data_IF_796801884213
#
_entry.id   IF_796801884213
#
_cell.length_a   1.000
_cell.length_b   1.000
_cell.length_c   1.000
_cell.angle_alpha   90.00
_cell.angle_beta   90.00
_cell.angle_gamma   90.00
#
_symmetry.space_group_name_H-M   'P 1'
#
loop_
_entity.id
_entity.type
_entity.pdbx_description
1 polymer ?
#
# COMPACT_ATOMS: atom_id res chain seq x y z
N UNK A 1 -26.00 4.10 -11.72
CA UNK A 1 -25.24 3.46 -12.20
C UNK A 1 -24.08 3.43 -11.00
N UNK A 2 -23.61 2.66 -10.47
CA UNK A 2 -22.77 2.06 -9.29
C UNK A 2 -21.56 2.00 -9.85
N UNK A 3 -20.12 2.75 -9.42
CA UNK A 3 -19.12 2.42 -9.77
C UNK A 3 -17.78 1.65 -9.14
N UNK A 4 -17.78 0.22 -9.57
CA UNK A 4 -16.33 -0.48 -8.75
C UNK A 4 -15.40 -0.66 -9.37
N UNK A 5 -14.35 -0.20 -8.31
CA UNK A 5 -12.81 -0.79 -8.43
C UNK A 5 -12.25 -2.11 -7.95
N UNK A 6 -11.66 -2.91 -9.14
CA UNK A 6 -11.27 -4.03 -8.17
C UNK A 6 -9.78 -4.07 -8.56
N UNK A 7 -8.66 -3.81 -7.91
CA UNK A 7 -7.07 -4.08 -7.15
C UNK A 7 -6.42 -5.01 -7.56
N UNK A 8 -6.32 -5.98 -7.72
CA UNK A 8 -5.71 -7.11 -7.91
C UNK A 8 -4.35 -7.33 -7.31
N UNK A 9 -3.91 -7.20 -5.90
CA UNK A 9 -2.07 -6.67 -5.85
C UNK A 9 -1.75 -8.17 -5.70
N UNK A 10 -0.62 -7.76 -5.91
CA UNK A 10 0.31 -9.48 -5.15
C UNK A 10 0.35 -9.98 -4.00
N UNK A 11 0.08 -9.51 -2.70
CA UNK A 11 -0.39 -9.69 -1.41
C UNK A 11 -2.13 -9.40 -0.90
N UNK A 12 -2.68 -8.66 -1.25
CA UNK A 12 -4.04 -8.45 -0.96
C UNK A 12 -4.55 -7.23 -2.12
N UNK A 13 -6.05 -8.23 -2.35
CA UNK A 13 -6.49 -7.70 -3.18
C UNK A 13 -7.98 -6.55 -2.66
N UNK A 14 -8.35 -5.66 -3.47
CA UNK A 14 -9.34 -5.06 -2.53
C UNK A 14 -10.36 -4.28 -3.90
N UNK A 15 -11.77 -4.45 -3.70
CA UNK A 15 -12.94 -3.92 -3.70
C UNK A 15 -13.31 -3.26 -3.74
N UNK A 16 -13.63 -1.84 -4.12
CA UNK A 16 -14.52 -0.87 -3.68
C UNK A 16 -15.60 -0.60 -4.59
N UNK A 17 -16.86 0.02 -4.32
CA UNK A 17 -18.40 0.45 -4.72
C UNK A 17 -18.46 1.76 -4.22
N UNK A 18 -18.32 3.02 -5.38
CA UNK A 18 -18.94 4.04 -5.10
C UNK A 18 -19.93 3.91 -5.90
N UNK A 19 -20.77 5.76 -4.94
CA UNK A 19 -21.83 5.94 -5.44
C UNK A 19 -22.24 6.17 -7.14
N UNK A 20 -23.21 6.64 -7.44
CA UNK A 20 -23.83 7.10 -8.59
C UNK A 20 -23.12 8.18 -9.02
N UNK A 21 -22.82 9.31 -7.99
CA UNK A 21 -21.85 10.84 -8.40
C UNK A 21 -20.11 10.54 -8.36
N UNK A 22 -19.92 9.09 -7.75
CA UNK A 22 -18.50 9.04 -7.81
C UNK A 22 -17.61 9.91 -6.52
N UNK A 23 -18.84 10.35 -5.59
CA UNK A 23 -18.07 11.08 -4.38
C UNK A 23 -17.85 10.47 -3.42
N UNK A 24 -18.60 9.01 -3.18
CA UNK A 24 -18.40 8.76 -1.67
C UNK A 24 -18.73 7.01 -1.93
N UNK A 25 -18.24 6.58 -0.92
CA UNK A 25 -17.05 5.24 -1.00
C UNK A 25 -18.74 4.53 0.20
N UNK A 26 -19.20 3.45 -0.82
CA UNK A 26 -20.78 3.23 -0.63
C UNK A 26 -20.00 1.57 0.30
N UNK A 27 -19.13 0.78 -0.02
CA UNK A 27 -18.85 -0.24 0.18
C UNK A 27 -17.39 -0.15 0.14
N UNK A 28 -16.07 -1.32 0.64
CA UNK A 28 -14.83 -1.07 0.72
C UNK A 28 -14.52 -2.74 1.15
N UNK A 29 -13.94 -3.67 0.65
CA UNK A 29 -14.01 -4.89 1.02
C UNK A 29 -11.69 -4.86 0.68
N UNK A 30 -11.16 -5.66 1.48
CA UNK A 30 -9.85 -6.26 1.35
C UNK A 30 -10.29 -7.28 1.70
N UNK A 31 -9.07 -8.79 0.85
CA UNK A 31 -8.86 -10.10 1.03
C UNK A 31 -7.52 -9.95 0.43
N UNK A 32 -6.51 -11.21 1.06
CA UNK A 32 -5.47 -11.94 0.82
C UNK A 32 -5.34 -12.21 -0.57
N UNK A 33 -4.49 -11.75 -1.61
CA UNK A 33 -4.68 -12.32 -2.94
C UNK A 33 -4.54 -13.65 -3.42
N UNK A 34 -4.33 -14.51 -2.26
CA UNK A 34 -3.84 -16.14 -2.34
C UNK A 34 -2.91 -15.99 -3.38
N UNK A 35 -3.33 -17.40 -4.00
CA UNK A 35 -1.95 -17.87 -5.32
C UNK A 35 -2.88 -17.92 -6.76
N UNK A 36 -4.20 -17.57 -6.72
CA UNK A 36 -4.68 -17.77 -8.04
C UNK A 36 -5.50 -16.49 -7.71
N UNK A 37 -5.14 -15.46 -8.75
CA UNK A 37 -5.80 -14.06 -8.90
C UNK A 37 -7.39 -14.01 -9.36
N UNK A 38 -8.01 -14.99 -10.36
CA UNK A 38 -9.23 -15.37 -10.76
C UNK A 38 -10.15 -15.52 -10.12
N UNK A 39 -9.74 -16.38 -8.87
CA UNK A 39 -10.87 -16.56 -7.83
C UNK A 39 -11.12 -15.95 -6.78
N UNK A 40 -9.71 -14.75 -6.82
CA UNK A 40 -9.23 -14.04 -5.77
C UNK A 40 -10.92 -12.67 -6.52
N UNK A 41 -10.54 -12.85 -7.67
CA UNK A 41 -11.71 -11.92 -8.59
C UNK A 41 -13.01 -12.22 -8.24
N UNK A 42 -13.42 -13.19 -8.12
CA UNK A 42 -14.13 -13.89 -8.10
C UNK A 42 -15.07 -13.92 -7.02
N UNK A 43 -14.13 -13.82 -5.92
CA UNK A 43 -15.05 -13.77 -4.46
C UNK A 43 -15.15 -12.43 -4.27
N UNK A 44 -14.09 -11.48 -4.55
CA UNK A 44 -14.73 -9.60 -4.89
C UNK A 44 -16.33 -9.74 -5.62
N UNK A 45 -16.32 -10.48 -6.79
CA UNK A 45 -17.42 -10.41 -7.32
C UNK A 45 -19.15 -10.94 -6.39
N UNK A 46 -18.69 -12.14 -5.81
CA UNK A 46 -19.61 -12.62 -4.87
C UNK A 46 -19.86 -11.81 -4.08
N UNK A 47 -19.08 -11.08 -2.92
CA UNK A 47 -19.09 -9.93 -2.18
C UNK A 47 -20.00 -8.70 -2.58
N UNK A 48 -19.61 -8.42 -3.54
CA UNK A 48 -20.50 -7.31 -4.56
C UNK A 48 -21.85 -7.10 -4.61
N UNK A 49 -21.95 -8.75 -4.74
CA UNK A 49 -23.48 -9.03 -5.47
C UNK A 49 -24.29 -9.90 -3.96
N UNK A 50 -23.51 -9.96 -2.74
CA UNK A 50 -24.28 -10.03 -1.62
C UNK A 50 -24.39 -8.82 -0.69
N UNK A 51 -23.87 -7.41 -1.07
CA UNK A 51 -24.50 -5.87 -0.85
C UNK A 51 -25.25 -5.50 -1.50
N UNK A 52 -26.30 -6.57 -2.62
CA UNK A 52 -27.06 -6.13 -2.84
C UNK A 52 -27.25 -5.35 -4.34
N UNK A 53 -25.89 -5.25 -4.66
CA UNK A 53 -25.79 -5.03 -6.08
C UNK A 53 -26.48 -5.96 -7.38
N UNK A 54 -26.77 -5.66 -8.57
CA UNK A 54 -26.92 -6.86 -9.41
C UNK A 54 -25.91 -6.43 -10.68
N UNK A 55 -25.34 -7.09 -11.58
CA UNK A 55 -24.24 -6.50 -12.74
C UNK A 55 -24.53 -5.38 -13.85
N UNK A 56 -26.14 -5.60 -14.03
CA UNK A 56 -26.83 -4.35 -14.64
C UNK A 56 -26.78 -2.76 -14.17
N UNK A 57 -26.58 -2.51 -12.96
CA UNK A 57 -26.11 -1.12 -12.03
C UNK A 57 -24.86 -0.96 -12.29
N UNK A 58 -23.67 -2.30 -12.32
CA UNK A 58 -22.58 -2.19 -11.96
C UNK A 58 -21.43 -1.83 -13.44
N UNK A 59 -20.55 -0.11 -13.36
CA UNK A 59 -19.27 -0.11 -14.19
C UNK A 59 -18.28 -0.85 -13.22
N UNK A 60 -17.49 -1.85 -13.63
CA UNK A 60 -16.50 -2.58 -13.14
C UNK A 60 -15.05 -2.03 -13.75
N UNK A 61 -13.88 -1.30 -12.99
CA UNK A 61 -12.58 -1.42 -13.74
C UNK A 61 -11.73 -2.00 -12.85
N UNK A 62 -11.07 -2.89 -14.05
CA UNK A 62 -9.61 -3.70 -13.10
C UNK A 62 -8.90 -3.11 -12.96
N UNK A 63 -7.80 -3.01 -12.01
CA UNK A 63 -6.11 -2.77 -12.12
C UNK A 63 -5.21 -3.55 -10.88
N UNK A 64 -3.99 -3.71 -10.15
CA UNK A 64 -3.14 -4.04 -10.18
C UNK A 64 -2.15 -4.88 -10.79
N UNK A 65 -1.57 -5.77 -10.44
CA UNK A 65 -0.99 -6.55 -11.22
C UNK A 65 -1.71 -7.77 -11.51
N UNK A 66 -3.23 -7.97 -10.93
CA UNK A 66 -4.10 -9.44 -11.89
C UNK A 66 -4.98 -8.63 -12.10
N UNK A 67 -5.16 -7.51 -12.81
CA UNK A 67 -6.09 -6.83 -13.61
C UNK A 67 -6.51 -7.56 -14.80
N UNK A 68 -5.78 -8.70 -15.61
CA UNK A 68 -6.08 -9.02 -16.36
C UNK A 68 -7.25 -10.31 -15.82
N UNK A 69 -6.90 -10.87 -14.43
CA UNK A 69 -7.35 -11.86 -14.46
C UNK A 69 -8.93 -11.64 -14.07
N UNK A 70 -9.69 -10.66 -14.02
CA UNK A 70 -10.62 -10.28 -14.05
C UNK A 70 -11.83 -10.01 -15.05
N UNK A 71 -12.03 -11.26 -15.63
CA UNK A 71 -13.20 -11.23 -16.78
C UNK A 71 -14.45 -10.49 -16.95
N UNK A 72 -14.80 -10.27 -15.87
CA UNK A 72 -16.08 -9.37 -15.62
C UNK A 72 -16.05 -8.01 -15.40
N UNK A 73 -14.61 -7.77 -15.67
CA UNK A 73 -14.50 -6.20 -15.94
C UNK A 73 -14.59 -5.50 -17.34
N UNK A 74 -15.54 -4.26 -16.98
CA UNK A 74 -15.57 -3.69 -18.28
C UNK A 74 -14.24 -3.07 -18.99
N UNK A 75 -13.32 -2.85 -17.97
CA UNK A 75 -12.27 -2.63 -18.66
C UNK A 75 -10.64 -2.19 -17.74
N UNK A 76 -9.75 -2.24 -18.19
CA UNK A 76 -8.45 -2.23 -17.45
C UNK A 76 -7.71 -0.63 -17.46
N UNK A 77 -7.18 -0.44 -16.46
CA UNK A 77 -6.61 1.12 -15.99
C UNK A 77 -5.34 0.31 -15.11
N UNK A 78 -3.95 0.81 -15.80
CA UNK A 78 -2.89 0.65 -14.60
C UNK A 78 -2.82 1.38 -13.63
N UNK A 79 -2.38 0.89 -12.98
CA UNK A 79 -2.02 0.29 -11.21
C UNK A 79 -1.55 1.85 -11.14
N UNK A 80 -0.32 2.24 -11.45
CA UNK A 80 0.08 3.81 -11.41
C UNK A 80 -1.14 4.92 -11.40
N UNK A 81 -1.92 5.08 -12.77
CA UNK A 81 -2.89 5.53 -12.86
C UNK A 81 -3.63 5.94 -11.66
N UNK A 82 -4.30 4.39 -11.37
CA UNK A 82 -5.29 4.35 -10.33
C UNK A 82 -5.37 4.98 -8.95
N UNK A 83 -3.70 4.53 -8.30
CA UNK A 83 -3.47 4.89 -7.13
C UNK A 83 -3.46 6.14 -6.97
N UNK A 84 -2.57 7.05 -8.37
CA UNK A 84 -2.41 8.07 -8.09
C UNK A 84 -4.22 9.24 -8.34
N UNK A 85 -4.84 8.58 -8.93
CA UNK A 85 -6.38 9.33 -9.00
C UNK A 85 -6.87 8.77 -7.78
N UNK A 86 -6.86 7.87 -6.93
CA UNK A 86 -7.88 7.21 -5.74
C UNK A 86 -6.83 8.47 -4.59
N UNK A 87 -5.34 8.53 -4.61
CA UNK A 87 -5.50 9.53 -3.79
C UNK A 87 -5.26 10.81 -3.78
N UNK A 88 -5.43 11.27 -5.20
CA UNK A 88 -6.07 12.43 -5.31
C UNK A 88 -7.43 13.00 -4.75
N UNK A 89 -8.19 11.61 -5.01
CA UNK A 89 -9.78 11.72 -4.17
C UNK A 89 -9.48 12.21 -2.84
N UNK A 90 -8.25 11.39 -2.02
CA UNK A 90 -8.67 11.16 -0.65
C UNK A 90 -8.08 12.25 0.11
N UNK A 91 -6.80 12.78 -0.51
CA UNK A 91 -5.82 13.93 -0.35
C UNK A 91 -6.68 15.21 -0.82
N UNK A 92 -6.33 16.19 0.30
CA UNK A 92 -6.27 17.49 0.04
C UNK A 92 -4.75 18.11 -0.95
N UNK A 93 -5.47 18.54 -2.43
CA UNK A 93 -4.76 19.36 -3.48
C UNK A 93 -3.63 18.92 -3.80
N UNK A 94 -2.45 18.83 -4.47
CA UNK A 94 -1.10 18.13 -4.95
C UNK A 94 -0.46 17.88 -4.02
N UNK A 95 -0.44 16.43 -4.58
CA UNK A 95 0.63 15.50 -3.44
C UNK A 95 1.38 14.74 -4.50
N UNK A 96 2.31 14.21 -3.85
CA UNK A 96 3.38 12.83 -3.82
C UNK A 96 2.66 11.77 -2.93
N UNK A 97 2.29 10.88 -3.91
CA UNK A 97 2.10 9.82 -3.19
C UNK A 97 3.20 8.90 -2.71
N UNK A 98 3.24 8.05 -1.80
CA UNK A 98 4.15 7.13 -1.46
C UNK A 98 3.42 5.89 -1.27
N UNK A 99 3.70 4.76 -2.27
CA UNK A 99 2.67 3.57 -1.76
C UNK A 99 3.31 2.41 -1.73
N UNK A 100 3.27 1.88 -0.17
CA UNK A 100 4.22 1.07 -0.22
C UNK A 100 3.34 -0.45 -0.23
N UNK A 101 3.76 -1.32 -1.27
CA UNK A 101 3.04 -2.23 -1.39
C UNK A 101 3.56 -3.19 -0.78
N UNK A 102 2.86 -4.80 -1.34
CA UNK A 102 3.54 -6.10 -0.73
C UNK A 102 4.76 -6.63 -1.43
N UNK A 103 4.89 -5.97 -2.60
CA UNK A 103 6.39 -6.67 -3.75
C UNK A 103 6.81 -5.02 -3.97
N UNK A 104 6.53 -4.45 -4.11
CA UNK A 104 6.91 -2.92 -4.33
C UNK A 104 6.37 -2.15 -3.59
N UNK A 105 7.19 -0.77 -4.10
CA UNK A 105 7.00 0.58 -3.75
C UNK A 105 7.03 1.69 -4.63
N UNK A 106 5.88 2.44 -4.95
CA UNK A 106 5.99 3.37 -5.62
C UNK A 106 6.10 4.91 -5.53
N UNK A 107 6.65 5.75 -5.73
CA UNK A 107 6.43 7.29 -5.76
C UNK A 107 6.08 7.91 -7.14
N UNK A 108 4.69 8.41 -7.01
CA UNK A 108 3.67 8.73 -7.84
C UNK A 108 3.44 10.51 -7.96
N UNK A 109 4.40 11.04 -8.44
CA UNK A 109 3.70 13.07 -8.59
C UNK A 109 2.96 13.11 -9.04
N UNK A 110 1.62 13.64 -8.30
CA UNK A 110 0.83 14.44 -8.99
C UNK A 110 0.72 15.82 -9.20
N UNK A 111 0.18 16.48 -10.36
CA UNK A 111 -0.49 18.19 -10.76
C UNK A 111 -1.71 17.91 -11.19
N UNK A 112 -2.05 18.71 -10.31
CA UNK A 112 -3.99 18.73 -11.01
C UNK A 112 -4.36 17.43 -10.89
N UNK A 113 -4.14 16.36 -10.00
CA UNK A 113 -4.96 15.16 -9.50
C UNK A 113 -4.60 14.39 -10.91
N UNK A 114 -3.78 14.46 -11.64
CA UNK A 114 -3.00 13.59 -12.66
C UNK A 114 -1.69 13.64 -12.53
N UNK A 115 -1.32 12.06 -12.56
CA UNK A 115 0.34 11.78 -12.78
C UNK A 115 1.26 12.24 -13.83
N UNK A 116 1.65 13.04 -12.51
CA UNK A 116 3.05 13.85 -13.70
C UNK A 116 4.22 12.67 -13.67
N UNK A 117 4.50 12.58 -13.21
CA UNK A 117 5.77 11.52 -12.97
C UNK A 117 5.91 10.27 -11.87
N UNK A 118 6.09 9.08 -11.94
CA UNK A 118 6.67 8.43 -11.23
C UNK A 118 8.14 7.45 -10.83
N UNK A 119 8.45 6.74 -9.92
CA UNK A 119 9.46 5.96 -9.74
C UNK A 119 8.83 4.71 -8.64
N UNK A 120 9.36 3.84 -9.25
CA UNK A 120 9.04 2.50 -8.10
C UNK A 120 10.35 1.42 -7.94
N UNK A 121 10.43 0.63 -6.92
CA UNK A 121 11.18 -0.05 -6.67
C UNK A 121 10.27 -1.29 -6.77
N UNK A 122 10.26 -2.09 -7.89
CA UNK A 122 9.52 -3.74 -7.77
C UNK A 122 10.91 -4.83 -8.30
N UNK A 123 12.10 -4.15 -7.88
CA UNK A 123 13.46 -5.72 -8.51
C UNK A 123 13.29 -6.15 -7.04
N UNK A 124 13.68 -5.55 -5.53
CA UNK A 124 13.96 -5.55 -4.55
C UNK A 124 12.97 -5.35 -3.11
N UNK A 125 12.93 -6.42 -2.54
CA UNK A 125 12.13 -6.54 -1.54
C UNK A 125 12.11 -5.80 -0.19
N UNK A 126 13.26 -4.95 0.22
CA UNK A 126 13.82 -4.45 0.61
C UNK A 126 13.23 -2.51 0.61
N UNK A 127 12.64 -2.00 1.57
CA UNK A 127 11.49 -1.27 1.61
C UNK A 127 10.38 -1.79 0.84
N UNK A 128 10.18 -2.56 1.17
CA UNK A 128 8.32 -3.27 0.85
C UNK A 128 8.02 -4.26 1.79
N UNK A 129 6.54 -4.38 2.13
CA UNK A 129 5.85 -5.31 2.89
C UNK A 129 6.13 -6.37 2.76
N UNK A 130 7.12 -6.70 1.92
CA UNK A 130 7.39 -8.29 1.92
C UNK A 130 9.05 -9.08 2.56
N UNK A 131 9.45 -7.38 2.73
CA UNK A 131 10.87 -7.57 3.76
C UNK A 131 9.77 -7.69 5.13
N UNK A 132 8.99 -6.85 6.16
CA UNK A 132 8.08 -6.68 6.65
C UNK A 132 7.69 -7.79 7.22
N UNK A 133 7.35 -8.57 6.39
CA UNK A 133 6.59 -10.04 6.58
C UNK A 133 7.70 -10.97 6.89
N UNK A 134 8.75 -11.14 6.41
CA UNK A 134 10.01 -11.88 6.59
C UNK A 134 10.27 -11.40 8.33
N UNK A 135 10.88 -9.95 7.99
CA UNK A 135 11.57 -9.75 9.83
C UNK A 135 10.13 -10.15 10.73
N UNK A 136 8.87 -9.61 10.58
CA UNK A 136 7.83 -10.23 11.71
C UNK A 136 8.07 -11.39 12.13
N UNK A 137 7.79 -12.70 10.73
CA UNK A 137 8.18 -13.92 11.14
C UNK A 137 9.33 -14.31 11.98
N UNK A 138 10.50 -13.83 11.29
CA UNK A 138 11.79 -13.51 12.62
C UNK A 138 10.97 -14.03 14.13
N UNK A 139 10.59 -12.79 14.03
CA UNK A 139 10.38 -12.27 15.67
C UNK A 139 9.17 -12.99 16.12
N UNK A 140 8.18 -13.43 15.34
CA UNK A 140 6.93 -14.53 15.22
C UNK A 140 5.83 -13.51 15.89
N UNK A 141 6.06 -12.12 15.17
CA UNK A 141 4.88 -11.56 15.42
C UNK A 141 3.79 -11.47 13.85
N UNK A 142 2.66 -11.12 13.89
CA UNK A 142 2.00 -11.01 13.30
C UNK A 142 2.38 -9.13 12.74
N UNK A 143 2.03 -8.47 10.98
CA UNK A 143 2.27 -7.66 11.00
C UNK A 143 1.69 -6.44 11.88
N UNK A 144 0.46 -6.52 12.46
CA UNK A 144 0.12 -5.65 13.21
C UNK A 144 0.92 -5.39 14.19
N UNK A 145 1.01 -6.50 15.14
CA UNK A 145 2.20 -6.44 16.13
C UNK A 145 3.40 -6.00 15.72
N UNK A 146 4.17 -6.18 14.47
CA UNK A 146 5.36 -5.15 14.30
C UNK A 146 5.07 -3.79 14.50
N UNK A 147 4.16 -3.13 13.99
CA UNK A 147 3.92 -1.56 14.28
C UNK A 147 3.82 -1.82 15.44
N UNK A 148 2.82 -2.05 16.49
CA UNK A 148 2.66 -2.14 17.71
C UNK A 148 3.98 -2.45 18.78
N UNK A 149 5.03 -3.03 18.29
CA UNK A 149 6.12 -3.44 19.32
C UNK A 149 7.31 -2.25 18.63
N UNK A 150 7.23 -1.69 17.47
CA UNK A 150 8.09 -1.10 16.85
C UNK A 150 7.67 0.71 17.43
N UNK A 151 6.75 0.70 17.40
CA UNK A 151 6.11 2.07 18.40
C UNK A 151 6.61 2.31 19.74
N UNK A 152 6.73 1.47 20.26
CA UNK A 152 7.27 1.08 21.63
C UNK A 152 8.84 0.82 21.86
N UNK A 153 9.89 0.05 20.94
CA UNK A 153 11.41 0.30 21.25
C UNK A 153 12.00 1.14 20.86
N UNK A 154 13.65 0.96 21.48
CA UNK A 154 14.16 2.35 20.70
C UNK A 154 15.08 1.70 19.63
N UNK A 155 15.19 2.89 18.36
CA UNK A 155 15.92 2.36 17.16
C UNK A 155 16.97 1.42 17.43
N UNK A 156 17.11 -0.12 16.68
CA UNK A 156 18.56 -0.50 16.22
C UNK A 156 19.19 -0.55 15.15
N UNK A 157 20.14 -0.35 14.69
CA UNK A 157 20.60 0.07 13.58
C UNK A 157 20.39 -1.72 12.62
N UNK A 158 19.58 -1.43 11.68
CA UNK A 158 19.67 -2.80 10.36
C UNK A 158 20.60 -1.99 9.41
N UNK A 159 21.66 -2.52 9.15
CA UNK A 159 22.56 -1.67 8.17
C UNK A 159 22.39 -2.39 6.72
N UNK A 160 22.54 -3.67 6.63
CA UNK A 160 22.06 -4.33 5.57
C UNK A 160 21.32 -4.12 4.70
N UNK A 161 21.59 -3.79 3.58
CA UNK A 161 20.50 -3.43 2.08
C UNK A 161 19.68 -4.51 1.84
N UNK A 162 20.29 -5.52 1.71
CA UNK A 162 19.95 -6.84 1.44
C UNK A 162 18.93 -7.66 2.27
N UNK A 163 18.01 -7.76 2.09
CA UNK A 163 16.89 -9.03 2.79
C UNK A 163 17.52 -9.89 3.74
N UNK A 164 18.06 -10.90 2.44
CA UNK A 164 18.91 -12.17 3.40
C UNK A 164 19.58 -11.32 4.50
N UNK A 165 20.99 -10.20 4.35
CA UNK A 165 21.29 -10.33 5.26
C UNK A 165 20.86 -8.87 6.25
N UNK A 166 19.98 -8.39 6.31
CA UNK A 166 18.86 -7.86 6.94
C UNK A 166 18.70 -9.06 8.43
N UNK A 167 18.22 -9.92 7.38
CA UNK A 167 17.28 -11.03 8.30
C UNK A 167 18.38 -12.09 9.19
N UNK A 168 19.98 -12.61 8.79
CA UNK A 168 21.03 -12.62 9.60
C UNK A 168 21.52 -11.59 10.50
N UNK A 169 21.09 -10.51 9.97
CA UNK A 169 21.02 -9.18 11.09
C UNK A 169 20.67 -9.33 12.18
N UNK A 170 19.36 -8.81 11.84
CA UNK A 170 18.31 -9.71 13.00
C UNK A 170 18.18 -10.77 14.07
N UNK A 171 18.77 -12.06 13.43
CA UNK A 171 18.87 -12.91 14.26
C UNK A 171 19.87 -13.03 14.99
N UNK A 172 21.15 -12.13 14.57
CA UNK A 172 22.61 -12.00 15.34
C UNK A 172 21.86 -10.75 16.56
N UNK A 173 21.34 -9.68 16.15
CA UNK A 173 20.69 -9.23 17.67
C UNK A 173 19.89 -10.00 18.88
N UNK A 174 18.78 -11.09 18.24
CA UNK A 174 17.89 -11.80 18.81
C UNK A 174 19.52 -12.31 19.66
N UNK A 175 19.88 -13.25 19.52
CA UNK A 175 21.27 -13.77 20.42
C UNK A 175 21.99 -12.74 20.96
N UNK A 176 21.83 -11.61 20.83
CA UNK A 176 22.44 -10.73 21.58
C UNK A 176 21.79 -10.56 22.76
N UNK A 177 20.26 -10.89 22.92
CA UNK A 177 19.17 -10.33 23.98
C UNK A 177 18.34 -8.59 23.89
N UNK A 178 18.52 -8.34 22.62
CA UNK A 178 18.09 -7.16 22.23
C UNK A 178 16.77 -7.47 22.33
N UNK A 179 15.77 -6.76 22.31
CA UNK A 179 14.46 -6.56 23.00
C UNK A 179 13.73 -6.74 21.26
N UNK A 180 12.71 -7.47 20.84
CA UNK A 180 11.70 -7.52 20.04
C UNK A 180 11.29 -6.02 19.66
N UNK A 181 10.85 -5.48 20.66
CA UNK A 181 10.42 -3.94 20.34
C UNK A 181 11.36 -2.94 19.47
N UNK A 182 12.97 -3.33 20.54
CA UNK A 182 14.10 -2.53 19.32
C UNK A 182 14.17 -2.68 18.20
N UNK A 183 14.32 -4.40 18.17
CA UNK A 183 14.60 -4.98 16.98
C UNK A 183 13.65 -4.71 15.69
N UNK A 184 12.03 -4.75 16.18
CA UNK A 184 11.04 -4.24 15.37
C UNK A 184 10.91 -2.68 14.94
N UNK A 185 11.87 -1.88 16.12
CA UNK A 185 11.77 -0.49 15.48
C UNK A 185 12.86 -0.53 14.63
N UNK A 186 14.12 -1.22 14.69
CA UNK A 186 14.99 -0.97 13.71
C UNK A 186 14.86 -1.69 12.09
N UNK A 187 13.69 -2.30 11.94
CA UNK A 187 13.02 -2.81 11.05
C UNK A 187 12.25 -1.64 10.01
N UNK A 188 11.68 -1.42 11.24
CA UNK A 188 10.61 -0.27 10.55
C UNK A 188 11.35 1.07 9.93
N UNK A 189 12.40 1.70 10.77
CA UNK A 189 13.29 2.53 9.98
C UNK A 189 14.42 2.02 9.06
N UNK A 190 14.63 1.08 8.62
CA UNK A 190 15.29 0.49 7.93
C UNK A 190 14.06 0.18 6.35
N UNK A 191 13.21 0.22 6.46
CA UNK A 191 11.93 0.09 5.60
C UNK A 191 12.10 1.86 5.00
N UNK A 192 11.52 2.55 6.19
CA UNK A 192 11.61 3.92 6.21
C UNK A 192 12.78 4.69 5.07
N UNK A 193 13.53 4.18 5.67
CA UNK A 193 15.04 4.73 4.92
C UNK A 193 15.00 4.28 3.44
N UNK A 194 14.64 3.11 3.17
CA UNK A 194 14.72 2.77 1.66
C UNK A 194 13.81 3.83 0.57
N UNK A 195 12.71 3.84 1.71
CA UNK A 195 11.56 4.36 0.99
C UNK A 195 11.85 5.72 0.71
N UNK A 196 12.00 6.77 1.93
CA UNK A 196 12.96 8.15 1.60
C UNK A 196 13.82 8.18 0.70
N UNK A 197 14.94 7.15 0.49
CA UNK A 197 15.69 7.04 -0.64
C UNK A 197 15.18 6.98 -2.27
N UNK A 198 14.06 6.35 -2.14
CA UNK A 198 13.53 6.55 -3.90
C UNK A 198 13.00 7.43 -3.74
N UNK A 199 11.60 8.53 -2.58
CA UNK A 199 11.07 9.36 -2.62
C UNK A 199 12.00 10.40 -3.05
N UNK A 200 13.72 10.48 -2.57
CA UNK A 200 14.79 11.54 -3.06
C UNK A 200 15.17 11.57 -4.39
N UNK A 201 14.59 10.07 -5.36
CA UNK A 201 15.02 10.19 -7.10
C UNK A 201 13.95 11.26 -7.32
N UNK A 202 13.09 11.98 -6.63
CA UNK A 202 12.01 12.69 -7.61
C UNK A 202 12.15 14.41 -6.80
N UNK A 203 11.65 14.83 -7.33
CA UNK A 203 11.63 16.60 -6.87
C UNK A 203 11.10 16.55 -5.92
N UNK A 204 11.29 17.20 -4.88
CA UNK A 204 10.82 17.53 -3.04
C UNK A 204 9.45 18.01 -3.69
N UNK A 205 8.84 17.31 -3.02
CA UNK A 205 7.25 17.89 -2.47
C UNK A 205 6.88 18.54 -1.34
N UNK A 206 5.92 19.13 -1.36
CA UNK A 206 5.50 20.31 -0.30
C UNK A 206 4.92 19.66 0.33
N UNK A 207 3.77 18.28 -0.41
CA UNK A 207 3.12 17.37 0.62
C UNK A 207 2.97 16.01 -0.01
N UNK A 208 3.24 15.02 1.00
CA UNK A 208 3.15 13.65 0.91
C UNK A 208 2.14 12.85 0.99
N UNK A 209 1.74 11.99 0.63
CA UNK A 209 0.32 11.22 0.81
C UNK A 209 0.89 9.45 0.91
N UNK A 210 0.65 9.00 2.22
CA UNK A 210 0.89 7.30 2.39
C UNK A 210 -0.25 6.80 1.88
N UNK A 211 -0.25 5.58 1.19
CA UNK A 211 -0.93 4.60 0.95
C UNK A 211 -0.31 3.67 1.05
N UNK A 212 -1.03 2.50 0.62
CA UNK A 212 -0.24 0.85 0.88
C UNK A 212 -0.83 -0.06 2.25
N UNK A 213 -0.22 -0.58 2.47
CA UNK A 213 -0.29 -1.73 3.51
C UNK A 213 0.13 -0.75 4.97
N UNK A 214 0.91 -0.03 4.69
CA UNK A 214 2.05 0.84 5.71
C UNK A 214 0.84 2.02 6.25
N UNK A 215 0.10 2.39 5.56
CA UNK A 215 -0.91 3.77 5.90
C UNK A 215 -1.74 3.23 7.29
N UNK A 216 -1.93 2.75 7.66
CA UNK A 216 -2.55 2.75 9.37
C UNK A 216 -1.91 2.48 10.33
N UNK A 217 -0.43 2.92 9.78
CA UNK A 217 0.42 2.68 11.47
C UNK A 217 0.70 4.16 11.65
N UNK A 218 0.47 5.06 12.53
CA UNK A 218 1.02 6.02 12.98
C UNK A 218 2.34 6.13 13.34
N UNK A 219 3.11 5.02 13.66
CA UNK A 219 4.38 5.03 13.69
C UNK A 219 5.16 5.00 12.32
N UNK A 220 4.62 4.60 11.28
CA UNK A 220 5.22 4.29 10.09
C UNK A 220 5.27 6.19 9.07
N UNK A 221 3.80 6.51 9.84
CA UNK A 221 3.55 8.07 9.25
C UNK A 221 4.97 8.99 10.56
N UNK A 222 5.13 8.56 11.76
CA UNK A 222 5.90 9.76 11.94
C UNK A 222 7.23 9.46 11.82
N UNK A 223 7.80 8.58 11.02
CA UNK A 223 8.94 7.91 10.70
C UNK A 223 9.30 8.64 9.62
N UNK A 224 8.27 8.51 8.75
CA UNK A 224 8.49 9.00 7.14
C UNK A 224 8.62 10.65 7.24
N UNK A 225 7.47 10.97 7.72
CA UNK A 225 7.37 12.40 8.15
C UNK A 225 8.67 13.01 8.83
N UNK A 226 9.21 12.96 9.34
CA UNK A 226 10.60 12.42 10.23
C UNK A 226 12.01 13.01 9.53
N UNK A 227 11.79 11.35 8.38
CA UNK A 227 12.85 11.42 7.53
C UNK A 227 12.84 12.27 6.47
N UNK A 228 11.49 12.70 5.80
CA UNK A 228 11.46 13.82 4.65
C UNK A 228 11.23 15.08 5.14
N UNK A 229 11.54 15.53 6.67
CA UNK A 229 11.34 16.59 6.87
C UNK A 229 10.06 17.44 6.87
N UNK A 230 8.68 16.63 6.77
CA UNK A 230 7.54 17.35 6.26
C UNK A 230 6.50 16.34 6.78
N UNK A 231 5.38 17.21 7.18
CA UNK A 231 3.79 16.30 7.49
C UNK A 231 4.01 15.11 6.41
N UNK A 232 3.59 14.02 6.71
CA UNK A 232 2.67 12.85 5.44
C UNK A 232 1.78 13.00 5.97
N UNK A 233 0.70 13.21 5.05
CA UNK A 233 -0.67 12.67 5.07
C UNK A 233 -1.27 11.60 4.72
N UNK A 234 -2.18 10.64 5.50
CA UNK A 234 -3.05 9.42 5.09
C UNK A 234 -4.55 9.57 5.40
N UNK A 235 -5.09 8.69 5.02
CA UNK A 235 -6.37 8.80 4.71
C UNK A 235 -6.79 7.14 5.87
N UNK A 236 -8.24 6.96 6.43
CA UNK A 236 -9.03 5.68 6.83
C UNK A 236 -8.87 4.58 5.59
N UNK A 237 -8.94 5.54 4.05
CA UNK A 237 -9.03 4.48 2.78
C UNK A 237 -7.93 4.47 2.11
N UNK A 238 -6.93 5.22 2.85
CA UNK A 238 -5.58 4.74 1.84
C UNK A 238 -5.26 3.90 0.86
N UNK A 239 -5.42 2.59 2.00
CA UNK A 239 -5.13 1.35 1.48
C UNK A 239 -6.20 1.04 0.38
N UNK A 240 -7.44 1.57 -0.02
CA UNK A 240 -7.95 1.24 -1.05
C UNK A 240 -7.91 2.38 -2.04
N UNK A 241 -6.88 3.18 -2.61
CA UNK A 241 -6.26 4.35 -3.10
C UNK A 241 -6.24 3.55 -4.28
N UNK A 242 -5.77 1.99 -4.94
CA UNK A 242 -5.84 1.76 -6.01
C UNK A 242 -7.08 1.54 -6.34
N UNK A 243 -8.43 0.60 -5.70
CA UNK A 243 -9.47 0.55 -5.93
C UNK A 243 -10.01 1.83 -6.33
N UNK A 244 -10.34 2.63 -5.19
CA UNK A 244 -10.44 4.03 -5.38
C UNK A 244 -10.81 4.82 -6.97
N UNK A 245 -9.39 4.45 -7.24
CA UNK A 245 -8.88 5.15 -8.69
C UNK A 245 -9.35 3.92 -9.93
N UNK A 246 -9.76 2.72 -9.82
CA UNK A 246 -10.23 2.14 -10.84
C UNK A 246 -11.38 2.58 -10.58
N UNK A 247 -12.32 2.39 -9.91
CA UNK A 247 -13.73 3.13 -9.59
C UNK A 247 -14.12 4.25 -10.52
N UNK A 248 -13.30 5.10 -9.90
CA UNK A 248 -13.00 6.65 -10.16
C UNK A 248 -12.52 6.59 -12.12
N UNK A 249 -12.50 5.73 -12.66
CA UNK A 249 -11.89 5.47 -14.10
C UNK A 249 -12.91 5.02 -15.47
N UNK A 250 -13.93 5.11 -14.66
CA UNK A 250 -15.25 3.97 -15.09
C UNK A 250 -16.06 5.09 -16.16
#
# INVERSE_FOLDING_TARGET
MYYVGIDIGSTASKAVVLDEDKHTVLHKRVVPSGWNSKETGEQLLQWIYSQGFIRDQLKIIATGYGRVSVPYADSTVTEITCHGRGAAFLADGNVTVIDIGGQDTKVIVLHNGKVLDFVMNDKCSAGTGKFLEIMANRLGLSLPEMFDYAAKGKEVKISSMCTVFAESEVISLMGKGTSREDIAAGVIQSICSKVTLLVNRKQKADHYFLSGGFCGSPYVVQVLSRMLGTEIQTHEDARYAGAIGAALSA
#
